data_IF_862632440852
#
_entry.id   IF_862632440852
#
_cell.length_a   1.000
_cell.length_b   1.000
_cell.length_c   1.000
_cell.angle_alpha   90.00
_cell.angle_beta   90.00
_cell.angle_gamma   90.00
#
_symmetry.space_group_name_H-M   'P 1'
#
loop_
_entity.id
_entity.type
_entity.pdbx_description
1 polymer ?
#
# COMPACT_ATOMS: atom_id res chain seq x y z
N UNK A 1 15.56 -49.21 31.40
CA UNK A 1 15.75 -49.30 29.58
C UNK A 1 14.24 -48.99 29.34
N UNK A 2 14.24 -47.42 29.08
CA UNK A 2 13.20 -46.54 28.97
C UNK A 2 13.47 -46.49 27.23
N UNK A 3 12.27 -46.98 26.43
CA UNK A 3 12.11 -47.04 25.36
C UNK A 3 11.07 -45.74 24.74
N UNK A 4 12.43 -44.68 23.96
CA UNK A 4 11.93 -43.24 24.20
C UNK A 4 11.07 -43.13 22.80
N UNK A 5 10.56 -41.67 23.26
CA UNK A 5 9.54 -40.90 22.44
C UNK A 5 9.42 -40.83 20.61
N UNK A 6 8.56 -40.86 19.96
CA UNK A 6 7.78 -40.87 18.84
C UNK A 6 8.69 -39.59 18.53
N UNK A 7 9.29 -39.17 17.38
CA UNK A 7 9.57 -38.14 16.60
C UNK A 7 9.07 -36.77 15.83
N UNK A 8 7.45 -37.49 15.83
CA UNK A 8 6.68 -36.53 15.08
C UNK A 8 5.76 -35.49 15.65
N UNK A 9 6.25 -34.45 16.42
CA UNK A 9 6.28 -33.65 17.18
C UNK A 9 4.82 -32.96 16.09
N UNK A 10 3.62 -32.59 16.21
CA UNK A 10 2.99 -31.79 15.21
C UNK A 10 2.91 -30.29 15.16
N UNK A 11 3.09 -29.79 14.06
CA UNK A 11 3.38 -28.69 13.41
C UNK A 11 2.05 -27.62 14.15
N UNK A 12 2.23 -26.26 14.70
CA UNK A 12 1.62 -25.57 15.14
C UNK A 12 -0.08 -25.63 13.95
N UNK A 13 -0.92 -25.66 14.68
CA UNK A 13 -1.88 -25.25 13.78
C UNK A 13 -2.05 -23.83 13.28
N UNK A 14 -2.03 -23.28 12.20
CA UNK A 14 -2.48 -21.97 11.52
C UNK A 14 -3.96 -21.83 12.67
N UNK A 15 -4.52 -21.77 14.15
CA UNK A 15 -5.61 -21.50 14.10
C UNK A 15 -6.06 -20.13 13.57
N UNK A 16 -6.99 -19.90 12.69
CA UNK A 16 -8.13 -19.04 12.21
C UNK A 16 -8.38 -18.09 13.28
N UNK A 17 -8.00 -16.73 12.79
CA UNK A 17 -8.43 -15.67 13.85
C UNK A 17 -9.84 -14.60 13.43
N UNK A 18 -10.26 -15.31 12.88
CA UNK A 18 -11.69 -14.47 11.89
C UNK A 18 -12.73 -13.28 13.16
N UNK A 19 -11.84 -13.58 14.11
CA UNK A 19 -12.96 -12.95 15.58
C UNK A 19 -12.65 -11.76 15.88
N UNK A 20 -11.53 -10.73 15.20
CA UNK A 20 -11.40 -9.58 15.58
C UNK A 20 -11.10 -8.93 14.82
N UNK A 21 -12.08 -8.71 13.94
CA UNK A 21 -12.52 -7.40 13.41
C UNK A 21 -13.63 -6.56 14.05
N UNK A 22 -13.69 -7.13 14.97
CA UNK A 22 -15.08 -5.89 15.75
C UNK A 22 -14.30 -5.84 17.75
N UNK A 23 -12.97 -6.57 18.16
CA UNK A 23 -12.48 -6.16 19.30
C UNK A 23 -10.85 -6.07 19.81
N UNK A 24 -10.34 -5.36 18.72
CA UNK A 24 -8.91 -5.15 18.82
C UNK A 24 -8.70 -4.00 20.10
N UNK A 25 -8.27 -4.90 21.06
CA UNK A 25 -7.58 -4.01 22.80
C UNK A 25 -6.32 -2.85 22.28
N UNK A 26 -7.01 -1.46 22.51
CA UNK A 26 -5.88 -1.15 21.64
C UNK A 26 -5.00 -0.51 23.08
N UNK A 27 -3.45 -0.55 22.76
CA UNK A 27 -2.90 -0.19 23.21
C UNK A 27 -2.75 0.88 24.14
N UNK A 28 -1.83 1.10 24.79
CA UNK A 28 -1.43 1.79 25.68
C UNK A 28 -0.32 3.22 25.22
N UNK A 29 -0.66 4.30 25.05
CA UNK A 29 -0.34 5.10 23.17
C UNK A 29 -0.82 5.48 22.36
N UNK A 30 -2.18 4.69 22.34
CA UNK A 30 -2.97 5.20 21.00
C UNK A 30 -3.09 6.61 21.26
N UNK A 31 -3.43 7.79 20.51
CA UNK A 31 -3.85 9.08 20.63
C UNK A 31 -5.38 8.55 21.09
N UNK A 32 -5.35 9.66 21.79
CA UNK A 32 -6.56 9.91 22.27
C UNK A 32 -7.66 9.93 21.60
N UNK A 33 -9.22 10.11 21.37
CA UNK A 33 -10.11 10.05 20.44
C UNK A 33 -10.36 11.74 20.78
N UNK A 34 -10.69 12.52 20.22
CA UNK A 34 -10.59 13.85 20.19
C UNK A 34 -12.23 14.30 20.36
N UNK A 35 -12.88 14.94 21.58
CA UNK A 35 -14.27 15.28 21.95
C UNK A 35 -14.38 15.87 20.28
N UNK A 36 -15.70 15.55 19.86
CA UNK A 36 -17.03 15.34 19.00
C UNK A 36 -16.89 16.80 18.70
N UNK A 37 -16.40 17.94 19.54
CA UNK A 37 -16.62 19.12 19.39
C UNK A 37 -15.26 20.17 18.52
N UNK A 38 -14.38 19.26 19.28
CA UNK A 38 -12.82 19.78 19.27
C UNK A 38 -12.54 18.95 17.92
N UNK A 39 -13.20 18.14 17.74
CA UNK A 39 -12.70 17.31 16.14
C UNK A 39 -13.29 18.24 14.92
N UNK A 40 -14.78 18.61 15.13
CA UNK A 40 -15.86 19.58 14.40
C UNK A 40 -14.75 20.54 13.98
N UNK A 41 -14.57 21.54 14.81
CA UNK A 41 -13.49 22.78 15.10
C UNK A 41 -12.87 22.71 14.26
N UNK A 42 -11.63 21.87 14.63
CA UNK A 42 -10.62 21.32 14.10
C UNK A 42 -10.67 20.88 12.27
N UNK A 43 -11.28 20.05 12.20
CA UNK A 43 -11.68 19.60 10.75
C UNK A 43 -12.34 21.44 9.83
N UNK A 44 -12.96 22.41 10.40
CA UNK A 44 -13.60 23.39 10.03
C UNK A 44 -12.25 24.53 9.65
N UNK A 45 -11.75 24.58 10.58
CA UNK A 45 -10.59 25.17 10.55
C UNK A 45 -9.28 24.73 9.38
N UNK A 46 -9.03 22.97 9.36
CA UNK A 46 -8.15 22.75 8.11
C UNK A 46 -8.95 22.77 6.87
N UNK A 47 -10.28 22.51 7.13
CA UNK A 47 -10.48 22.47 5.41
C UNK A 47 -10.82 24.17 5.01
N UNK A 48 -10.30 25.37 5.74
CA UNK A 48 -10.57 26.80 5.60
C UNK A 48 -9.40 26.89 5.28
N UNK A 49 -8.17 26.99 6.07
CA UNK A 49 -6.55 26.90 6.21
C UNK A 49 -6.39 26.38 4.17
N UNK A 50 -6.57 24.69 3.92
CA UNK A 50 -6.31 24.14 2.86
C UNK A 50 -6.91 24.73 1.59
N UNK A 51 -8.46 24.93 1.67
CA UNK A 51 -9.66 25.54 0.38
C UNK A 51 -8.97 26.90 0.00
N UNK A 52 -8.75 27.89 0.87
CA UNK A 52 -7.90 29.18 0.60
C UNK A 52 -6.39 29.13 0.11
N UNK A 53 -6.11 27.96 0.48
CA UNK A 53 -4.56 28.02 -0.43
C UNK A 53 -4.61 27.35 -2.09
N UNK A 54 -5.57 26.27 -2.16
CA UNK A 54 -6.15 25.86 -3.12
C UNK A 54 -6.46 26.97 -4.23
N UNK A 55 -7.31 27.78 -3.43
CA UNK A 55 -7.70 29.44 -3.95
C UNK A 55 -6.66 30.00 -4.91
N UNK A 56 -5.99 30.22 -3.29
CA UNK A 56 -4.67 30.98 -3.76
C UNK A 56 -3.96 30.31 -4.86
N UNK A 57 -3.43 29.62 -5.16
CA UNK A 57 -2.72 28.72 -5.63
C UNK A 57 -3.35 28.19 -7.42
N UNK A 58 -4.64 28.06 -7.67
CA UNK A 58 -5.02 28.33 -8.44
C UNK A 58 -5.34 30.13 -9.40
N UNK A 59 -5.63 30.38 -8.38
CA UNK A 59 -5.66 32.11 -9.06
C UNK A 59 -4.21 32.59 -9.50
N UNK A 60 -2.70 32.20 -8.85
CA UNK A 60 -1.51 32.02 -9.32
C UNK A 60 -1.14 31.14 -10.66
N UNK A 61 -1.91 30.16 -10.63
CA UNK A 61 -1.51 29.61 -12.13
C UNK A 61 -2.42 29.96 -13.67
N UNK A 62 -3.53 30.52 -12.98
CA UNK A 62 -4.45 30.94 -13.88
C UNK A 62 -3.48 32.37 -14.30
N UNK A 63 -3.01 33.12 -13.70
CA UNK A 63 -2.40 34.36 -13.89
C UNK A 63 -1.37 33.69 -14.90
N UNK A 64 -0.37 33.17 -14.46
CA UNK A 64 1.38 32.69 -14.92
C UNK A 64 0.89 31.95 -16.25
N UNK A 65 -0.38 31.23 -16.32
CA UNK A 65 0.00 30.39 -17.96
C UNK A 65 0.66 29.04 -17.98
N UNK A 66 1.36 28.69 -16.65
CA UNK A 66 2.44 27.39 -16.72
C UNK A 66 1.82 26.52 -16.16
N UNK A 67 1.57 26.20 -16.52
CA UNK A 67 1.44 23.99 -16.08
C UNK A 67 2.42 23.82 -14.96
N UNK A 68 1.74 23.41 -13.51
CA UNK A 68 2.11 23.47 -12.71
C UNK A 68 3.22 22.61 -12.30
N UNK A 69 4.11 22.67 -12.18
CA UNK A 69 5.40 21.67 -12.25
C UNK A 69 5.41 21.10 -10.62
N UNK A 70 4.63 19.83 -10.94
CA UNK A 70 4.56 19.43 -9.27
C UNK A 70 2.80 18.78 -9.10
N UNK A 71 2.65 18.33 -8.11
CA UNK A 71 1.48 18.02 -7.22
C UNK A 71 0.38 19.13 -6.18
N UNK A 72 -0.91 19.28 -6.31
CA UNK A 72 -1.40 20.00 -5.33
C UNK A 72 -0.92 19.24 -4.63
N UNK A 73 -0.13 20.39 -3.21
CA UNK A 73 0.10 20.05 -1.81
C UNK A 73 -0.80 20.20 -0.94
N UNK A 74 -1.63 21.39 -1.05
CA UNK A 74 -2.95 21.01 -0.15
C UNK A 74 -4.01 20.56 -0.34
N UNK A 75 -4.26 19.96 -1.34
CA UNK A 75 -5.07 18.83 -2.31
C UNK A 75 -4.59 17.41 -1.42
N UNK A 76 -3.13 17.15 -1.73
CA UNK A 76 -2.90 16.20 -1.08
C UNK A 76 -2.84 15.80 0.59
N UNK A 77 -2.67 16.89 1.68
CA UNK A 77 -3.17 17.05 2.58
C UNK A 77 -4.80 16.69 2.98
N UNK A 78 -5.27 17.79 2.38
CA UNK A 78 -6.97 17.52 2.50
C UNK A 78 -7.55 16.08 2.47
N UNK A 79 -6.72 15.51 1.16
CA UNK A 79 -7.77 14.04 0.66
C UNK A 79 -6.52 12.99 1.67
N UNK A 80 -5.81 13.50 2.21
CA UNK A 80 -4.99 12.10 3.56
C UNK A 80 -6.00 12.41 4.55
N UNK A 81 -6.12 13.59 5.25
CA UNK A 81 -7.38 13.66 5.86
C UNK A 81 -8.92 13.36 5.52
N UNK A 82 -9.46 13.31 4.38
CA UNK A 82 -10.86 12.54 4.04
C UNK A 82 -10.76 11.39 3.79
N UNK A 83 -9.61 10.47 3.51
CA UNK A 83 -9.90 9.57 3.14
C UNK A 83 -8.97 8.64 4.29
N UNK A 84 -8.86 8.86 5.59
CA UNK A 84 -8.60 8.49 7.14
C UNK A 84 -9.77 7.48 7.64
N UNK A 85 -9.55 6.21 7.93
CA UNK A 85 -10.84 5.25 8.01
C UNK A 85 -11.99 5.69 9.08
N UNK A 86 -10.65 5.78 10.21
CA UNK A 86 -11.46 5.82 11.70
C UNK A 86 -11.61 7.20 12.50
N UNK A 87 -12.57 7.62 13.31
CA UNK A 87 -12.65 8.63 13.96
C UNK A 87 -11.39 9.41 14.64
N UNK A 88 -10.75 8.02 15.12
CA UNK A 88 -9.58 8.27 16.14
C UNK A 88 -8.16 8.07 14.75
N UNK A 89 -8.13 7.85 13.52
CA UNK A 89 -7.19 8.08 12.82
C UNK A 89 -7.73 9.46 12.21
N UNK A 90 -8.47 10.40 11.98
CA UNK A 90 -8.99 11.68 11.99
C UNK A 90 -8.42 12.70 13.05
N UNK A 91 -8.88 12.18 14.24
CA UNK A 91 -8.15 12.73 15.33
C UNK A 91 -6.42 13.13 15.48
N UNK A 92 -5.78 11.78 14.86
CA UNK A 92 -4.58 11.56 15.19
C UNK A 92 -4.26 12.41 13.54
N UNK A 93 -4.73 12.80 12.67
CA UNK A 93 -4.56 13.61 11.83
C UNK A 93 -4.84 14.78 12.25
N UNK A 94 -5.74 15.07 12.70
CA UNK A 94 -5.81 16.81 13.34
C UNK A 94 -4.42 16.95 13.42
N UNK A 95 -4.49 16.18 15.46
CA UNK A 95 -3.22 16.82 16.16
C UNK A 95 -2.38 16.94 15.63
N UNK A 96 -1.75 16.01 14.65
CA UNK A 96 -0.56 16.28 13.38
C UNK A 96 -0.03 17.23 12.91
N UNK A 97 -1.03 17.79 11.83
CA UNK A 97 -1.48 18.88 11.08
C UNK A 97 -1.46 20.12 12.11
N UNK A 98 -2.37 20.11 13.01
CA UNK A 98 -2.22 21.30 13.76
C UNK A 98 -0.93 21.69 14.96
N UNK A 99 0.17 20.65 15.19
CA UNK A 99 1.22 20.33 15.88
C UNK A 99 2.08 21.18 15.19
N UNK A 100 2.14 20.58 13.97
CA UNK A 100 2.69 20.98 13.01
C UNK A 100 3.17 22.15 11.75
N UNK A 101 2.18 22.65 12.41
CA UNK A 101 2.02 24.18 12.04
C UNK A 101 1.40 25.35 13.20
N UNK A 102 1.92 24.82 14.57
CA UNK A 102 2.27 25.70 15.50
C UNK A 102 1.20 25.95 15.49
N UNK A 103 -0.09 25.65 15.58
CA UNK A 103 -1.65 26.16 15.72
C UNK A 103 -2.21 25.47 16.58
N UNK A 104 -3.48 26.07 17.27
CA UNK A 104 -4.25 25.69 18.02
C UNK A 104 -5.29 24.31 17.89
N UNK A 105 -5.86 23.70 18.23
CA UNK A 105 -6.84 22.78 17.99
C UNK A 105 -8.46 23.10 17.73
N UNK A 106 -8.24 24.16 18.35
CA UNK A 106 -9.46 24.44 18.70
C UNK A 106 -9.44 25.85 18.48
N UNK A 107 -10.68 26.14 17.68
CA UNK A 107 -11.07 28.14 17.71
C UNK A 107 -12.02 28.32 16.45
N UNK A 108 -12.27 29.52 15.90
CA UNK A 108 -12.74 29.80 14.71
C UNK A 108 -12.01 29.66 13.48
N UNK A 109 -12.84 29.48 12.20
CA UNK A 109 -11.97 30.09 10.88
C UNK A 109 -11.97 31.69 10.98
N UNK A 110 -12.14 32.65 11.81
CA UNK A 110 -12.49 33.95 11.94
C UNK A 110 -11.15 34.65 12.51
N UNK A 111 -10.45 33.46 13.41
CA UNK A 111 -9.25 33.99 14.17
C UNK A 111 -7.65 34.44 13.60
N UNK A 112 -7.29 35.09 13.92
CA UNK A 112 -6.17 36.03 13.34
C UNK A 112 -5.22 34.96 12.80
N UNK A 113 -4.88 33.49 13.46
CA UNK A 113 -3.55 32.66 12.91
C UNK A 113 -3.95 32.00 11.70
N UNK A 114 -4.95 32.03 11.16
CA UNK A 114 -5.98 31.72 9.99
C UNK A 114 -6.79 32.58 9.06
N UNK A 115 -6.83 34.24 9.34
CA UNK A 115 -7.22 35.16 8.66
C UNK A 115 -6.53 34.96 7.50
N UNK A 116 -7.21 34.80 6.15
CA UNK A 116 -6.33 35.46 5.09
C UNK A 116 -6.08 36.35 4.27
N UNK A 117 -7.11 37.11 5.37
CA UNK A 117 -6.81 39.05 4.75
C UNK A 117 -5.52 39.33 5.36
N UNK A 118 -4.56 38.73 6.17
CA UNK A 118 -3.49 39.24 6.11
C UNK A 118 -2.59 38.54 5.52
N UNK A 119 -1.58 38.74 4.70
CA UNK A 119 -1.14 38.35 3.60
C UNK A 119 0.34 37.60 4.53
N UNK A 120 0.72 38.14 5.20
CA UNK A 120 1.46 37.52 6.73
C UNK A 120 1.68 35.97 7.12
N UNK A 121 0.13 35.82 7.33
CA UNK A 121 -0.21 34.98 7.73
C UNK A 121 -0.92 33.94 6.67
N UNK A 122 -1.39 33.69 5.63
CA UNK A 122 -1.36 33.51 4.40
C UNK A 122 0.27 32.80 4.02
N UNK A 123 1.04 33.41 4.19
CA UNK A 123 2.17 32.79 2.86
C UNK A 123 3.04 32.05 4.06
N UNK A 124 2.86 32.47 5.38
CA UNK A 124 3.47 31.45 6.82
C UNK A 124 2.69 30.16 6.86
N UNK A 125 0.63 30.25 6.69
CA UNK A 125 0.58 28.88 6.38
C UNK A 125 0.42 28.16 5.30
N UNK A 126 1.19 28.73 3.97
CA UNK A 126 1.38 28.61 2.93
C UNK A 126 2.88 27.52 3.14
N UNK A 127 3.74 27.93 3.51
CA UNK A 127 5.09 27.48 4.00
C UNK A 127 4.76 26.35 5.05
N UNK A 128 4.11 26.59 6.12
CA UNK A 128 3.91 25.14 6.92
C UNK A 128 3.04 24.07 5.95
N UNK A 129 1.99 24.61 5.22
CA UNK A 129 0.92 23.49 4.51
C UNK A 129 2.34 22.72 3.76
N UNK A 130 3.20 23.50 3.14
CA UNK A 130 3.72 22.90 2.10
C UNK A 130 4.88 22.42 2.39
N UNK A 131 5.39 22.42 4.31
CA UNK A 131 6.53 21.45 4.28
C UNK A 131 5.73 20.39 5.27
N UNK A 132 4.55 20.40 5.61
CA UNK A 132 3.50 18.87 6.18
C UNK A 132 3.39 18.56 4.90
N UNK A 133 2.89 19.02 3.72
CA UNK A 133 2.63 18.08 2.08
C UNK A 133 4.02 16.99 2.11
N UNK A 134 5.14 17.92 1.94
CA UNK A 134 6.50 17.70 1.39
C UNK A 134 7.32 16.50 2.60
N UNK A 135 6.58 16.31 3.78
CA UNK A 135 6.75 15.79 4.70
C UNK A 135 6.09 14.09 4.32
N UNK A 136 5.02 14.06 4.48
CA UNK A 136 3.81 12.94 3.63
C UNK A 136 4.35 12.33 2.35
N UNK A 137 4.49 13.08 1.57
CA UNK A 137 5.63 13.23 0.04
C UNK A 137 6.60 12.22 0.60
N UNK A 138 7.42 12.67 0.83
CA UNK A 138 9.18 11.94 1.16
C UNK A 138 9.26 10.97 2.39
N UNK A 139 8.41 11.00 3.48
CA UNK A 139 7.79 9.53 4.01
C UNK A 139 7.33 8.38 3.96
N UNK A 140 6.22 8.90 3.26
CA UNK A 140 5.21 7.89 3.00
C UNK A 140 4.75 7.31 1.17
N UNK A 141 4.43 8.64 0.68
CA UNK A 141 3.95 7.90 -0.65
C UNK A 141 4.67 8.00 -1.64
N UNK A 142 5.94 8.63 -1.90
CA UNK A 142 6.79 8.88 -2.78
C UNK A 142 7.63 7.30 -2.85
N UNK A 143 8.36 6.36 -1.22
CA UNK A 143 8.77 5.86 -1.33
C UNK A 143 8.03 4.19 -1.55
N UNK A 144 6.56 4.53 -0.97
CA UNK A 144 5.61 3.20 -1.07
C UNK A 144 5.17 2.95 -2.53
N UNK A 145 5.23 4.03 -3.45
CA UNK A 145 4.75 4.04 -5.15
C UNK A 145 5.95 3.60 -5.93
N UNK A 146 7.40 3.78 -5.71
CA UNK A 146 8.94 3.15 -5.57
C UNK A 146 9.05 2.10 -5.37
N UNK A 147 8.41 1.43 -4.22
CA UNK A 147 8.53 0.00 -3.99
C UNK A 147 7.52 -0.92 -4.03
N UNK A 148 6.49 -0.40 -4.55
CA UNK A 148 4.97 -1.52 -4.90
C UNK A 148 5.05 -2.17 -5.98
N UNK A 149 5.92 -1.95 -6.93
CA UNK A 149 5.75 -3.09 -8.08
C UNK A 149 7.35 -3.59 -8.11
N UNK A 150 7.97 -3.56 -6.90
CA UNK A 150 9.31 -4.19 -7.07
C UNK A 150 9.15 -5.52 -5.64
N UNK A 151 7.83 -6.18 -5.45
CA UNK A 151 8.36 -7.64 -4.37
C UNK A 151 8.60 -8.39 -4.99
N UNK A 152 9.64 -8.95 -3.79
CA UNK A 152 10.66 -10.13 -4.20
C UNK A 152 9.70 -11.20 -5.20
N UNK A 153 10.46 -11.19 -6.31
CA UNK A 153 10.45 -12.64 -6.63
C UNK A 153 10.90 -13.86 -5.94
N UNK A 154 10.26 -14.93 -5.93
CA UNK A 154 11.11 -15.94 -5.27
C UNK A 154 12.49 -16.55 -6.37
N UNK A 155 13.55 -16.42 -5.49
CA UNK A 155 14.48 -17.23 -6.01
C UNK A 155 14.28 -19.13 -6.32
N UNK A 156 15.39 -19.98 -6.98
CA UNK A 156 14.77 -20.99 -6.98
C UNK A 156 14.99 -21.67 -5.60
N UNK A 157 14.00 -22.39 -5.69
CA UNK A 157 14.36 -23.24 -4.38
C UNK A 157 15.56 -24.10 -4.19
N UNK A 158 16.59 -24.34 -5.18
CA UNK A 158 17.74 -25.03 -5.35
C UNK A 158 18.86 -23.70 -4.70
N UNK A 159 18.34 -22.29 -5.44
CA UNK A 159 19.30 -21.24 -5.09
C UNK A 159 19.26 -21.11 -3.45
N UNK A 160 18.27 -21.08 -2.82
CA UNK A 160 17.70 -20.91 -1.35
C UNK A 160 18.44 -21.64 -0.64
N UNK A 161 18.55 -23.32 -0.84
CA UNK A 161 18.97 -24.37 -0.15
C UNK A 161 20.36 -24.29 -0.56
N UNK A 162 21.06 -23.65 -1.54
CA UNK A 162 22.17 -23.30 -2.03
C UNK A 162 22.93 -22.23 -0.82
N UNK A 163 22.39 -21.24 -0.64
CA UNK A 163 22.41 -20.15 0.04
C UNK A 163 22.60 -20.44 1.70
N UNK A 164 21.71 -21.37 2.09
CA UNK A 164 21.56 -21.99 3.82
C UNK A 164 22.90 -23.15 3.32
N UNK A 165 23.63 -23.92 2.80
CA UNK A 165 24.31 -24.78 2.71
C UNK A 165 25.48 -24.09 2.69
N UNK A 166 25.82 -22.53 1.90
CA UNK A 166 27.07 -22.10 2.88
C UNK A 166 26.95 -20.95 3.73
N UNK A 167 26.47 -21.17 4.70
CA UNK A 167 26.17 -20.78 6.07
C UNK A 167 26.08 -19.41 5.99
N UNK A 168 24.98 -18.77 5.13
CA UNK A 168 24.18 -17.97 5.27
C UNK A 168 22.84 -18.33 6.30
N UNK A 169 23.15 -18.46 7.44
CA UNK A 169 22.03 -18.55 8.58
C UNK A 169 21.55 -17.59 9.06
N UNK A 170 20.95 -16.79 8.12
CA UNK A 170 19.91 -15.51 8.49
C UNK A 170 19.14 -16.45 9.04
N UNK A 171 18.68 -15.76 10.48
CA UNK A 171 17.54 -16.41 11.88
C UNK A 171 15.65 -16.46 11.25
N UNK A 172 15.19 -17.29 11.52
CA UNK A 172 13.88 -17.78 10.56
C UNK A 172 13.00 -16.31 11.40
N UNK A 173 13.18 -15.31 11.67
CA UNK A 173 12.70 -13.87 12.11
C UNK A 173 12.77 -12.89 10.77
N UNK A 174 13.64 -12.88 9.84
CA UNK A 174 13.64 -12.36 8.34
C UNK A 174 12.37 -11.88 7.97
N UNK A 175 11.86 -10.63 7.47
CA UNK A 175 10.50 -10.60 6.74
C UNK A 175 10.94 -11.03 5.28
N UNK A 176 10.31 -11.60 4.59
CA UNK A 176 10.69 -11.87 2.70
C UNK A 176 11.48 -13.07 2.44
N UNK A 177 11.86 -13.85 3.61
CA UNK A 177 12.54 -14.94 3.08
C UNK A 177 11.74 -15.98 1.55
N UNK A 178 12.78 -16.31 0.76
CA UNK A 178 12.25 -16.65 -0.28
C UNK A 178 11.20 -17.82 0.30
N UNK A 179 11.64 -18.78 1.07
CA UNK A 179 10.28 -19.99 1.64
C UNK A 179 9.37 -19.32 2.02
N UNK A 180 9.29 -18.06 3.05
CA UNK A 180 8.09 -17.14 3.12
C UNK A 180 7.35 -17.07 1.88
N UNK A 181 7.96 -16.41 1.56
CA UNK A 181 7.28 -15.80 -0.12
C UNK A 181 6.77 -16.75 -1.23
N UNK A 182 7.28 -17.95 -1.46
CA UNK A 182 7.23 -19.22 -1.62
C UNK A 182 5.90 -19.52 -1.11
N UNK A 183 5.65 -19.82 0.35
CA UNK A 183 4.25 -20.21 0.76
C UNK A 183 3.35 -19.51 0.63
N UNK A 184 3.74 -17.99 0.66
CA UNK A 184 2.41 -17.39 0.99
C UNK A 184 1.79 -17.33 -0.86
N UNK A 185 2.57 -17.57 -1.77
CA UNK A 185 2.54 -17.68 -2.78
C UNK A 185 1.66 -18.81 -2.96
N UNK A 186 1.90 -19.96 -2.64
CA UNK A 186 1.04 -21.12 -2.61
C UNK A 186 -0.12 -21.00 -1.68
N UNK A 187 -0.19 -20.92 -1.09
CA UNK A 187 -1.83 -20.27 -0.28
C UNK A 187 -2.38 -19.41 -1.16
N UNK A 188 -2.36 -18.09 -1.51
CA UNK A 188 -3.11 -16.96 -2.28
C UNK A 188 -3.54 -18.00 -3.32
N UNK A 189 -2.51 -19.14 -4.56
CA UNK A 189 -3.09 -19.43 -4.96
C UNK A 189 -4.13 -20.38 -5.00
N UNK A 190 -4.07 -21.18 -3.76
CA UNK A 190 -5.17 -22.15 -3.09
C UNK A 190 -6.33 -21.35 -2.85
N UNK A 191 -5.96 -20.28 -2.00
CA UNK A 191 -7.32 -19.59 -1.62
C UNK A 191 -8.23 -18.49 -3.04
N UNK A 192 -7.41 -18.30 -3.66
CA UNK A 192 -8.06 -17.49 -4.56
C UNK A 192 -8.47 -18.53 -6.55
N UNK A 193 -8.32 -19.83 -5.83
CA UNK A 193 -8.46 -21.04 -6.78
C UNK A 193 -7.94 -21.18 -8.20
N UNK A 194 -6.38 -20.47 -7.83
CA UNK A 194 -5.70 -20.52 -9.24
C UNK A 194 -5.90 -19.52 -10.58
N UNK A 195 -6.60 -18.60 -9.64
CA UNK A 195 -7.05 -17.35 -10.64
C UNK A 195 -6.67 -15.78 -10.37
N UNK A 196 -6.73 -15.42 -11.33
CA UNK A 196 -6.50 -13.78 -11.09
C UNK A 196 -7.60 -12.97 -10.43
N UNK A 197 -7.43 -12.52 -9.07
CA UNK A 197 -8.92 -12.07 -8.34
C UNK A 197 -9.49 -10.87 -9.26
N UNK A 198 -8.80 -10.23 -10.31
CA UNK A 198 -10.13 -9.39 -11.09
C UNK A 198 -10.18 -9.84 -12.34
N UNK A 199 -9.45 -10.52 -13.57
CA UNK A 199 -9.71 -11.38 -14.67
C UNK A 199 -10.23 -12.51 -14.65
N UNK A 200 -10.07 -13.10 -13.47
CA UNK A 200 -10.44 -14.67 -13.41
C UNK A 200 -9.75 -15.76 -14.79
N UNK A 201 -8.68 -14.79 -15.05
CA UNK A 201 -7.58 -15.86 -15.76
C UNK A 201 -6.79 -16.36 -14.95
N UNK A 202 -6.71 -17.89 -14.91
CA UNK A 202 -6.49 -19.37 -14.28
C UNK A 202 -4.99 -19.15 -14.87
N UNK A 203 -4.59 -19.79 -13.54
CA UNK A 203 -2.67 -19.84 -13.64
C UNK A 203 -1.87 -21.15 -14.68
N UNK A 204 -1.16 -20.80 -15.49
CA UNK A 204 -0.59 -21.47 -16.16
C UNK A 204 0.48 -22.52 -16.04
N UNK A 205 0.51 -22.34 -15.00
CA UNK A 205 1.42 -23.23 -14.10
C UNK A 205 1.07 -24.23 -13.83
N UNK A 206 0.01 -24.43 -12.78
CA UNK A 206 -1.06 -25.24 -12.27
C UNK A 206 -1.66 -25.43 -13.72
N UNK A 207 -2.19 -24.74 -14.76
CA UNK A 207 -2.90 -25.55 -15.80
C UNK A 207 -2.22 -26.39 -16.82
N UNK A 208 -1.06 -26.42 -16.69
CA UNK A 208 0.22 -27.42 -17.36
C UNK A 208 0.19 -28.42 -16.33
N UNK A 209 0.35 -28.38 -15.22
CA UNK A 209 0.30 -29.79 -14.18
C UNK A 209 -0.72 -30.71 -14.23
N UNK A 210 -2.14 -29.78 -14.50
CA UNK A 210 -3.66 -30.68 -14.72
C UNK A 210 -3.74 -31.42 -15.79
N UNK A 211 -3.10 -30.52 -16.58
CA UNK A 211 -3.18 -31.10 -18.20
C UNK A 211 -2.29 -32.70 -18.49
N UNK A 212 -0.60 -32.97 -18.15
CA UNK A 212 0.13 -33.56 -17.59
C UNK A 212 -0.66 -34.64 -17.28
N UNK A 213 -1.10 -34.44 -15.76
CA UNK A 213 -1.73 -35.64 -14.88
C UNK A 213 -3.23 -36.06 -15.54
N UNK A 214 -4.00 -35.72 -16.26
CA UNK A 214 -5.11 -36.06 -17.07
C UNK A 214 -4.50 -37.03 -17.80
N UNK A 215 -3.51 -37.08 -18.41
CA UNK A 215 -3.62 -38.24 -19.36
C UNK A 215 -4.66 -38.60 -20.41
N UNK A 216 -5.00 -37.50 -20.97
CA UNK A 216 -5.47 -37.13 -22.29
C UNK A 216 -7.23 -37.39 -21.79
N UNK A 217 -7.51 -37.14 -20.41
CA UNK A 217 -8.87 -36.86 -20.03
C UNK A 217 -9.15 -35.27 -19.79
N UNK A 218 -10.28 -35.00 -19.05
CA UNK A 218 -11.25 -33.60 -19.28
C UNK A 218 -10.07 -33.12 -18.07
N UNK A 219 -9.29 -31.49 -18.24
CA UNK A 219 -8.26 -30.66 -17.86
C UNK A 219 -9.94 -29.87 -16.88
N UNK A 220 -9.99 -30.18 -15.35
CA UNK A 220 -10.87 -29.05 -14.63
C UNK A 220 -9.91 -28.37 -13.56
N UNK A 221 -11.35 -26.91 -13.76
CA UNK A 221 -10.45 -25.52 -12.59
C UNK A 221 -10.74 -26.34 -11.23
N UNK A 222 -10.63 -25.45 -10.27
CA UNK A 222 -10.79 -25.73 -8.55
C UNK A 222 -12.48 -25.96 -8.59
N UNK A 223 -13.12 -25.61 -9.81
CA UNK A 223 -14.60 -25.47 -9.57
C UNK A 223 -15.61 -27.03 -10.27
N UNK A 224 -14.81 -27.85 -10.56
CA UNK A 224 -15.20 -29.09 -11.34
C UNK A 224 -15.30 -28.66 -12.99
N UNK A 225 -14.43 -27.43 -13.57
CA UNK A 225 -15.17 -26.46 -14.69
C UNK A 225 -14.49 -27.15 -15.96
N UNK A 226 -14.27 -27.15 -16.99
CA UNK A 226 -13.33 -27.75 -18.32
C UNK A 226 -12.40 -26.32 -18.24
N UNK A 227 -10.93 -26.27 -18.48
CA UNK A 227 -10.68 -25.38 -18.47
C UNK A 227 -9.94 -24.98 -19.99
N UNK A 228 -10.73 -23.71 -20.22
CA UNK A 228 -10.38 -23.12 -22.16
C UNK A 228 -9.07 -22.73 -22.28
N UNK A 229 -8.24 -23.30 -23.52
CA UNK A 229 -7.14 -23.04 -23.24
C UNK A 229 -6.86 -21.07 -23.33
N UNK A 230 -7.68 -20.19 -23.76
CA UNK A 230 -8.13 -19.11 -23.78
C UNK A 230 -7.68 -18.23 -22.48
N UNK A 231 -7.93 -19.28 -21.06
CA UNK A 231 -8.29 -18.26 -20.24
C UNK A 231 -7.05 -18.61 -19.16
N UNK A 232 -6.30 -18.70 -19.59
CA UNK A 232 -4.69 -18.85 -19.05
C UNK A 232 -3.64 -17.53 -18.95
N UNK A 233 -2.94 -17.50 -17.68
CA UNK A 233 -1.94 -16.51 -17.62
C UNK A 233 -0.91 -16.61 -16.54
N UNK A 234 0.77 -15.97 -16.67
CA UNK A 234 0.64 -16.36 -15.62
C UNK A 234 0.22 -15.51 -14.66
N UNK A 235 0.11 -16.20 -13.08
CA UNK A 235 -0.26 -15.39 -11.78
C UNK A 235 1.04 -15.13 -11.32
N UNK A 236 0.70 -13.93 -10.66
CA UNK A 236 1.75 -13.35 -9.44
C UNK A 236 1.60 -13.60 -8.13
N UNK A 237 1.35 -13.33 -7.19
CA UNK A 237 1.09 -12.73 -5.67
C UNK A 237 1.61 -11.39 -4.84
N UNK A 238 0.36 -10.60 -5.03
CA UNK A 238 0.21 -9.00 -5.20
C UNK A 238 0.45 -9.05 -3.36
N UNK A 239 1.39 -8.23 -2.70
CA UNK A 239 0.84 -7.08 -1.55
C UNK A 239 0.14 -6.34 -1.63
N UNK A 240 -1.01 -6.74 -0.38
CA UNK A 240 -1.61 -5.38 -1.15
C UNK A 240 -1.45 -4.36 -0.38
N UNK A 241 -0.63 -4.04 0.96
CA UNK A 241 0.25 -3.22 1.44
C UNK A 241 2.04 -3.92 1.15
N UNK A 242 2.80 -3.10 0.49
CA UNK A 242 3.95 -3.29 -0.13
C UNK A 242 4.59 -3.29 1.07
N UNK A 243 5.60 -4.80 0.66
CA UNK A 243 6.41 -5.72 1.80
C UNK A 243 7.18 -4.14 1.88
N UNK A 244 8.01 -3.18 1.38
CA UNK A 244 8.78 -2.39 1.86
C UNK A 244 8.60 -1.37 3.22
N UNK A 245 7.06 -1.48 3.62
CA UNK A 245 6.58 -1.17 5.02
C UNK A 245 7.27 -1.86 5.99
N UNK A 246 7.67 -3.17 6.41
CA UNK A 246 7.73 -4.14 6.80
C UNK A 246 9.36 -4.64 6.85
N UNK A 247 10.22 -3.89 5.98
CA UNK A 247 11.57 -4.54 6.33
C UNK A 247 12.49 -3.74 6.97
N UNK A 248 13.38 -4.21 8.15
CA UNK A 248 14.10 -3.55 8.77
C UNK A 248 15.45 -3.64 7.91
N UNK A 249 15.89 -2.53 7.98
CA UNK A 249 17.72 -2.37 8.20
C UNK A 249 17.89 -3.07 9.03
N UNK A 250 19.28 -4.19 8.79
CA UNK A 250 19.75 -4.69 10.05
C UNK A 250 20.41 -4.61 10.92
N UNK A 251 20.19 -3.45 11.74
CA UNK A 251 20.34 -2.26 12.19
C UNK A 251 19.21 -2.13 13.68
N UNK A 252 19.26 -3.10 14.78
CA UNK A 252 18.24 -3.04 15.57
C UNK A 252 17.29 -1.89 16.09
N UNK A 253 17.51 -0.14 14.96
CA UNK A 253 16.61 1.04 15.43
C UNK A 253 15.94 0.44 14.72
N UNK A 254 14.68 0.95 14.28
CA UNK A 254 14.02 1.23 13.24
C UNK A 254 13.95 2.38 12.84
N UNK A 255 14.80 2.65 11.67
CA UNK A 255 15.28 3.06 10.13
C UNK A 255 14.10 5.01 10.37
N UNK A 256 14.59 6.24 10.66
CA UNK A 256 13.75 7.07 11.09
C UNK A 256 12.48 7.25 10.21
N UNK A 257 12.98 6.90 8.71
CA UNK A 257 12.31 7.14 7.46
C UNK A 257 11.04 6.11 7.77
N UNK A 258 11.96 4.71 8.01
CA UNK A 258 10.76 3.72 8.06
C UNK A 258 9.53 4.09 8.97
N UNK A 259 10.28 4.20 10.71
CA UNK A 259 9.50 4.91 11.46
C UNK A 259 8.46 5.68 11.10
N UNK A 260 8.84 7.16 10.55
CA UNK A 260 7.56 8.16 9.73
C UNK A 260 6.90 7.60 8.48
N UNK A 261 7.37 6.68 7.96
CA UNK A 261 6.24 6.34 7.22
C UNK A 261 5.29 4.94 7.68
N UNK A 262 5.27 4.28 8.95
CA UNK A 262 4.60 3.61 9.47
C UNK A 262 3.56 4.32 10.80
N UNK A 263 4.16 5.98 11.16
CA UNK A 263 3.16 6.72 12.09
C UNK A 263 2.32 7.29 10.61
N UNK A 264 2.87 7.65 9.49
CA UNK A 264 1.46 8.09 8.62
C UNK A 264 0.73 6.81 8.21
N UNK A 265 1.23 5.78 8.07
CA UNK A 265 0.73 4.77 8.32
C UNK A 265 -0.87 4.44 9.37
N UNK A 266 -0.39 4.41 10.27
CA UNK A 266 -1.39 5.01 11.11
C UNK A 266 -2.22 5.84 11.88
N UNK A 267 -2.00 7.22 10.82
CA UNK A 267 -2.87 8.28 10.51
C UNK A 267 -4.07 7.86 9.61
N UNK A 268 -3.97 7.00 8.37
CA UNK A 268 -4.85 6.34 8.08
C UNK A 268 -5.87 5.52 8.58
N UNK A 269 -5.14 4.81 9.51
CA UNK A 269 -6.19 3.69 10.43
C UNK A 269 -5.29 2.98 11.57
N UNK A 270 -5.67 3.41 12.45
CA UNK A 270 -5.02 3.29 13.62
C UNK A 270 -4.92 1.95 13.88
N UNK A 271 -3.66 1.71 14.39
CA UNK A 271 -3.34 0.01 14.81
C UNK A 271 -3.27 -0.86 13.23
N UNK A 272 -3.17 -0.72 12.39
CA UNK A 272 -3.05 -1.29 11.06
C UNK A 272 -1.67 -1.77 10.85
N UNK A 273 -0.73 -0.72 11.75
CA UNK A 273 0.98 -1.01 11.76
C UNK A 273 1.06 -2.76 12.03
N UNK A 274 0.11 -3.33 13.01
CA UNK A 274 0.04 -4.55 13.69
C UNK A 274 -0.11 -5.87 12.66
N UNK A 275 -1.03 -5.69 11.18
CA UNK A 275 -1.14 -6.52 10.26
C UNK A 275 0.11 -6.46 9.76
N UNK A 276 0.76 -5.63 9.77
CA UNK A 276 1.94 -5.76 8.48
C UNK A 276 3.47 -5.45 9.25
N UNK A 277 3.67 -5.56 10.78
CA UNK A 277 4.74 -6.00 11.48
C UNK A 277 5.12 -7.08 11.45
N UNK A 278 6.23 -7.48 11.48
CA UNK A 278 7.40 -8.61 11.44
C UNK A 278 6.71 -9.67 10.31
N UNK A 279 6.58 -10.98 10.87
CA UNK A 279 5.91 -12.02 10.15
C UNK A 279 4.65 -12.07 9.48
N UNK A 280 3.93 -10.67 9.98
CA UNK A 280 2.74 -10.80 9.39
C UNK A 280 2.38 -10.11 8.02
N UNK A 281 3.33 -9.28 7.41
CA UNK A 281 3.41 -8.81 6.52
C UNK A 281 3.32 -9.65 5.31
N UNK A 282 3.95 -11.04 5.36
CA UNK A 282 4.24 -12.03 4.38
C UNK A 282 2.36 -13.14 4.64
N UNK A 283 1.54 -12.66 5.55
CA UNK A 283 -0.04 -13.28 5.74
C UNK A 283 -0.76 -13.08 4.18
N UNK A 284 -1.57 -14.21 3.97
CA UNK A 284 -2.55 -14.43 2.83
C UNK A 284 -3.37 -13.13 3.03
N UNK A 285 -3.61 -12.71 4.33
CA UNK A 285 -4.71 -11.48 4.52
C UNK A 285 -4.45 -10.04 3.50
N UNK A 286 -2.57 -9.96 3.66
CA UNK A 286 -2.04 -9.01 3.23
C UNK A 286 -1.99 -9.31 1.37
N UNK A 287 -2.08 -10.25 0.72
CA UNK A 287 -2.13 -10.58 -0.53
C UNK A 287 -2.60 -10.88 -1.33
N UNK A 288 -2.97 -10.67 -2.62
CA UNK A 288 -3.81 -11.16 -3.49
C UNK A 288 -2.90 -11.78 -4.81
N UNK A 289 -3.72 -12.71 -5.68
CA UNK A 289 -3.46 -13.03 -6.81
C UNK A 289 -3.74 -12.94 -8.26
N UNK A 290 -2.84 -12.15 -8.62
CA UNK A 290 -2.85 -11.21 -9.76
C UNK A 290 -2.50 -11.60 -11.08
N UNK A 291 -2.64 -11.57 -12.42
CA UNK A 291 -1.91 -11.62 -13.70
C UNK A 291 -0.82 -10.14 -13.89
N UNK A 292 0.11 -10.50 -14.59
CA UNK A 292 1.16 -9.49 -14.60
C UNK A 292 1.05 -8.24 -14.47
N UNK A 293 0.13 -8.08 -15.67
CA UNK A 293 -0.85 -6.76 -15.59
C UNK A 293 -1.36 -5.91 -14.73
N UNK A 294 -1.85 -7.04 -14.15
CA UNK A 294 -2.66 -6.03 -13.05
C UNK A 294 -2.21 -5.86 -11.54
N UNK A 295 -1.07 -6.76 -11.27
CA UNK A 295 -0.22 -6.84 -10.49
C UNK A 295 0.60 -5.38 -10.73
N UNK A 296 1.24 -4.74 -12.23
CA UNK A 296 1.84 -3.60 -12.38
C UNK A 296 0.81 -2.44 -11.76
N UNK A 297 -0.63 -2.36 -12.07
CA UNK A 297 -1.69 -1.29 -12.27
C UNK A 297 -1.96 -1.33 -10.65
N UNK A 298 -2.40 -2.27 -9.99
CA UNK A 298 -2.49 -2.66 -8.89
C UNK A 298 -1.26 -2.18 -7.61
N UNK A 299 0.23 -2.34 -7.92
CA UNK A 299 1.42 -1.73 -7.38
C UNK A 299 1.12 -0.76 -7.61
N UNK A 300 1.06 -0.05 -8.40
CA UNK A 300 1.31 1.15 -9.10
C UNK A 300 0.12 2.24 -8.52
N UNK A 301 -1.06 1.86 -7.86
CA UNK A 301 -1.83 2.12 -7.39
C UNK A 301 -2.66 2.95 -8.36
N UNK A 302 -2.91 2.45 -9.67
CA UNK A 302 -3.81 2.64 -10.73
C UNK A 302 -5.02 1.88 -11.01
N UNK A 303 -5.31 1.02 -10.04
CA UNK A 303 -6.41 -0.18 -10.03
C UNK A 303 -6.84 -0.21 -8.57
N UNK A 304 -8.12 -0.02 -7.97
CA UNK A 304 -8.68 0.09 -6.12
C UNK A 304 -9.96 -0.86 -6.46
N UNK A 305 -10.02 -1.34 -4.73
CA UNK A 305 -11.41 -2.13 -4.52
C UNK A 305 -12.21 -1.39 -4.16
N UNK A 306 -13.32 -1.12 -3.94
CA UNK A 306 -14.32 0.07 -3.61
C UNK A 306 -15.29 -1.46 -3.07
N UNK A 307 -15.67 -1.46 -1.59
CA UNK A 307 -16.69 -2.08 -1.37
C UNK A 307 -17.81 -1.95 -1.31
N UNK A 308 -18.27 -3.08 -1.70
CA UNK A 308 -20.26 -3.21 -2.30
C UNK A 308 -20.80 -3.64 -0.78
N UNK A 309 -21.18 -2.37 -0.03
CA UNK A 309 -21.77 -2.52 1.43
C UNK A 309 -23.47 -3.08 1.10
N UNK A 310 -24.03 -2.89 -0.30
CA UNK A 310 -25.53 -2.94 -0.22
C UNK A 310 -26.04 -4.44 -0.69
N UNK A 311 -26.92 -5.27 0.09
CA UNK A 311 -27.12 -6.57 -0.22
C UNK A 311 -26.31 -7.68 -1.25
N UNK A 312 -24.84 -7.90 -1.05
CA UNK A 312 -24.01 -8.54 -1.30
C UNK A 312 -23.77 -9.13 -0.48
N UNK A 313 -22.58 -10.66 -1.05
CA UNK A 313 -21.70 -11.31 -0.10
C UNK A 313 -20.98 -10.72 0.53
N UNK A 314 -20.20 -10.68 1.58
CA UNK A 314 -19.10 -10.25 2.26
C UNK A 314 -17.73 -10.49 1.41
N UNK A 315 -17.08 -9.67 1.48
CA UNK A 315 -15.43 -9.51 0.39
C UNK A 315 -15.79 -9.38 -1.16
N UNK A 316 -17.23 -8.75 -1.32
CA UNK A 316 -17.57 -7.93 -2.58
C UNK A 316 -16.82 -6.78 -2.74
N UNK A 317 -16.15 -6.38 -4.37
CA UNK A 317 -15.65 -5.54 -4.50
C UNK A 317 -16.00 -4.57 -5.46
N UNK A 318 -16.27 -3.80 -6.14
CA UNK A 318 -16.26 -2.97 -7.61
C UNK A 318 -15.16 -3.03 -7.85
N UNK A 319 -14.47 -3.02 -8.62
CA UNK A 319 -12.82 -2.95 -8.85
C UNK A 319 -12.86 -2.47 -10.02
N UNK A 320 -12.04 -1.03 -9.68
CA UNK A 320 -12.02 -0.24 -11.14
C UNK A 320 -11.09 0.50 -10.99
N UNK A 321 -10.13 1.24 -12.20
CA UNK A 321 -8.96 2.07 -12.42
C UNK A 321 -9.56 3.38 -12.98
N UNK A 322 -7.82 4.23 -12.82
CA UNK A 322 -8.31 6.18 -12.99
C UNK A 322 -8.04 6.38 -14.46
N UNK A 323 -7.16 5.15 -15.18
CA UNK A 323 -7.13 4.97 -16.98
C UNK A 323 -8.43 4.65 -17.82
N UNK A 324 -9.16 5.27 -18.27
CA UNK A 324 -10.30 4.46 -18.82
C UNK A 324 -9.51 4.00 -20.35
N UNK A 325 -8.79 4.31 -21.18
CA UNK A 325 -7.74 3.71 -22.01
C UNK A 325 -7.32 2.50 -21.53
N UNK A 326 -7.07 2.38 -20.72
CA UNK A 326 -6.16 0.44 -20.44
C UNK A 326 -7.28 -0.08 -19.62
N UNK A 327 -8.43 0.56 -18.93
CA UNK A 327 -9.20 -0.19 -18.02
C UNK A 327 -10.34 -0.97 -18.83
N UNK A 328 -10.23 -1.14 -19.91
CA UNK A 328 -11.17 -1.79 -20.95
C UNK A 328 -10.28 -3.14 -21.25
N UNK A 329 -9.00 -2.51 -21.76
CA UNK A 329 -8.02 -3.85 -21.77
C UNK A 329 -7.71 -4.80 -20.92
N UNK A 330 -8.20 -4.30 -19.28
CA UNK A 330 -7.75 -4.84 -17.99
C UNK A 330 -9.15 -5.34 -17.78
N UNK A 331 -10.39 -5.46 -18.45
CA UNK A 331 -11.77 -5.88 -18.08
C UNK A 331 -12.07 -4.93 -17.15
N UNK A 332 -11.68 -3.70 -16.40
CA UNK A 332 -12.44 -2.69 -15.74
C UNK A 332 -13.45 -1.83 -16.20
N UNK A 333 -14.59 -1.57 -15.15
CA UNK A 333 -15.08 -1.75 -13.62
C UNK A 333 -14.93 -3.83 -14.11
N UNK A 334 -14.86 -3.71 -12.74
CA UNK A 334 -15.72 -5.03 -12.37
C UNK A 334 -16.24 -5.68 -10.95
N UNK A 335 -17.36 -6.19 -10.44
CA UNK A 335 -17.76 -6.62 -9.41
C UNK A 335 -17.78 -8.25 -9.00
N UNK A 336 -16.43 -8.35 -8.04
CA UNK A 336 -15.75 -9.52 -7.79
C UNK A 336 -16.39 -9.73 -6.27
N UNK A 337 -17.08 -10.95 -5.66
CA UNK A 337 -16.61 -11.51 -4.98
C UNK A 337 -15.14 -12.23 -4.63
N UNK A 338 -14.55 -12.24 -3.64
CA UNK A 338 -12.81 -12.72 -3.75
C UNK A 338 -13.32 -14.17 -2.64
N UNK A 339 -12.48 -14.90 -3.29
CA UNK A 339 -12.82 -16.62 -3.02
C UNK A 339 -12.34 -16.97 -1.34
N UNK A 340 -13.26 -17.52 -0.74
CA UNK A 340 -13.32 -18.02 0.79
C UNK A 340 -12.33 -19.30 0.63
N UNK A 341 -11.82 -19.94 1.71
CA UNK A 341 -11.73 -21.27 1.64
C UNK A 341 -12.64 -21.69 2.54
N UNK A 342 -13.03 -23.10 2.05
CA UNK A 342 -14.02 -23.51 2.67
C UNK A 342 -14.43 -23.91 3.93
N UNK A 343 -13.26 -24.51 4.27
CA UNK A 343 -12.56 -24.84 5.69
C UNK A 343 -12.29 -23.42 6.26
N UNK A 344 -11.55 -22.06 5.92
CA UNK A 344 -11.37 -21.32 5.97
C UNK A 344 -10.37 -21.20 6.84
N UNK A 345 -9.01 -22.16 6.36
CA UNK A 345 -8.03 -22.19 7.09
C UNK A 345 -6.95 -21.39 6.26
N UNK A 346 -7.34 -20.45 5.06
CA UNK A 346 -6.37 -19.59 4.69
C UNK A 346 -7.09 -18.30 4.35
N UNK A 347 -6.51 -17.37 5.17
CA UNK A 347 -6.88 -16.11 5.51
C UNK A 347 -7.47 -15.22 4.32
N UNK A 348 -8.67 -14.66 4.52
CA UNK A 348 -9.25 -13.86 3.26
C UNK A 348 -8.58 -12.63 3.01
N UNK A 349 -8.02 -11.92 2.08
CA UNK A 349 -7.98 -10.53 1.92
C UNK A 349 -8.43 -9.54 2.68
N UNK A 350 -7.78 -8.98 3.23
CA UNK A 350 -8.82 -8.28 4.57
C UNK A 350 -9.19 -6.74 3.90
N UNK A 351 -10.65 -6.64 4.08
CA UNK A 351 -11.17 -5.48 4.00
C UNK A 351 -10.64 -3.92 4.41
N UNK A 352 -10.01 -4.50 5.40
CA UNK A 352 -8.82 -2.91 6.25
C UNK A 352 -7.87 -2.24 5.39
N UNK A 353 -6.86 -3.51 4.82
CA UNK A 353 -5.87 -3.31 4.02
C UNK A 353 -6.27 -3.03 2.74
N UNK A 354 -7.44 -3.39 1.81
CA UNK A 354 -7.65 -3.18 0.71
C UNK A 354 -8.45 -1.97 0.93
N UNK A 355 -9.09 -1.30 2.07
CA UNK A 355 -9.44 -0.07 2.06
C UNK A 355 -8.43 1.08 2.11
N UNK A 356 -7.06 0.63 2.57
CA UNK A 356 -6.03 2.00 3.02
C UNK A 356 -5.27 1.82 1.18
N UNK A 357 -5.34 0.91 0.68
CA UNK A 357 -4.93 0.81 -0.71
C UNK A 357 -5.64 1.54 -1.39
N UNK A 358 -6.70 1.29 -1.33
CA UNK A 358 -8.16 2.26 -1.94
C UNK A 358 -7.79 3.73 -1.75
N UNK A 359 -7.65 4.61 -0.31
CA UNK A 359 -7.18 5.40 0.07
C UNK A 359 -6.60 5.95 -0.74
N UNK A 360 -5.18 5.37 -0.37
CA UNK A 360 -3.78 5.52 -0.95
C UNK A 360 -3.69 6.03 -2.91
N UNK A 361 -4.53 4.95 -3.51
CA UNK A 361 -4.84 5.51 -4.98
C UNK A 361 -5.52 6.54 -5.12
N UNK A 362 -6.57 6.85 -4.51
CA UNK A 362 -7.40 7.98 -4.29
C UNK A 362 -6.31 9.82 -4.22
N UNK A 363 -5.56 9.42 -3.33
CA UNK A 363 -4.85 10.81 -2.67
C UNK A 363 -3.96 10.58 -3.73
N UNK A 364 -3.38 9.92 -4.52
CA UNK A 364 -1.86 9.92 -5.26
C UNK A 364 -2.59 10.37 -6.58
N UNK A 365 -3.86 9.82 -7.14
CA UNK A 365 -4.68 10.47 -8.47
C UNK A 365 -5.32 11.73 -8.36
N UNK A 366 -5.88 12.08 -7.28
CA UNK A 366 -6.79 13.00 -7.01
C UNK A 366 -5.70 14.30 -6.86
N UNK A 367 -4.85 14.43 -6.27
CA UNK A 367 -3.99 15.40 -6.01
C UNK A 367 -2.66 15.67 -7.15
N UNK A 368 -2.98 14.49 -7.90
CA UNK A 368 -1.77 14.77 -9.13
C UNK A 368 -0.20 13.95 -8.61
N UNK A 369 -0.29 13.80 -7.38
CA UNK A 369 1.21 13.36 -6.84
C UNK A 369 1.39 11.89 -7.30
N UNK A 370 0.82 10.85 -7.66
CA UNK A 370 0.96 9.64 -8.70
C UNK A 370 1.95 9.78 -9.88
N UNK A 371 1.31 10.86 -10.80
CA UNK A 371 1.78 11.52 -11.48
C UNK A 371 3.25 11.93 -11.66
N UNK A 372 3.06 12.88 -10.50
CA UNK A 372 4.12 13.43 -10.06
C UNK A 372 5.39 12.50 -10.14
N UNK A 373 5.09 11.80 -8.99
CA UNK A 373 5.85 10.67 -8.46
C UNK A 373 6.72 9.69 -10.04
N UNK A 374 5.23 9.25 -10.93
CA UNK A 374 5.95 8.31 -12.22
C UNK A 374 6.90 9.20 -13.04
N UNK A 375 6.76 10.60 -13.31
CA UNK A 375 7.47 11.86 -13.62
C UNK A 375 9.14 11.73 -13.03
N UNK A 376 9.05 12.07 -11.92
CA UNK A 376 10.31 12.39 -11.19
C UNK A 376 11.38 10.68 -11.42
N UNK A 377 10.25 9.39 -11.22
CA UNK A 377 11.35 8.34 -11.35
C UNK A 377 11.90 8.20 -12.19
N UNK A 378 10.90 8.47 -13.97
CA UNK A 378 11.08 8.35 -15.37
C UNK A 378 12.52 8.84 -15.77
N UNK A 379 12.71 10.39 -15.16
CA UNK A 379 13.41 11.38 -15.47
C UNK A 379 14.84 10.95 -14.87
N UNK A 380 15.14 10.26 -13.72
CA UNK A 380 15.70 10.02 -13.02
C UNK A 380 16.28 8.72 -13.79
N UNK A 381 15.56 7.40 -14.52
CA UNK A 381 16.14 6.76 -14.94
C UNK A 381 16.62 7.16 -16.50
N UNK A 382 16.03 7.97 -17.05
CA UNK A 382 16.29 8.54 -18.58
C UNK A 382 17.83 9.36 -18.20
N UNK A 383 17.44 10.32 -18.06
CA UNK A 383 18.56 11.34 -17.69
C UNK A 383 19.87 11.37 -16.35
N UNK A 384 19.71 10.71 -15.44
CA UNK A 384 20.31 10.85 -14.58
C UNK A 384 19.77 12.08 -13.35
N UNK A 385 20.98 12.56 -12.71
CA UNK A 385 21.34 13.74 -11.84
C UNK A 385 21.37 15.16 -12.79
N UNK A 386 20.81 15.89 -13.13
CA UNK A 386 20.71 16.75 -14.26
C UNK A 386 21.45 18.11 -13.00
N UNK A 387 22.57 18.65 -14.04
CA UNK A 387 22.95 19.44 -13.38
C UNK A 387 22.90 20.95 -12.74
N UNK A 388 21.21 20.93 -13.55
CA UNK A 388 20.60 22.36 -13.46
C UNK A 388 19.40 22.38 -12.20
N UNK A 389 19.67 21.44 -11.63
CA UNK A 389 19.25 21.23 -10.20
C UNK A 389 17.66 21.20 -10.51
N UNK A 390 17.11 21.11 -11.58
CA UNK A 390 15.52 20.45 -11.83
C UNK A 390 15.20 19.04 -11.57
N UNK A 391 16.51 18.14 -10.53
CA UNK A 391 16.46 16.61 -10.42
C UNK A 391 15.69 17.05 -8.88
N UNK A 392 14.34 16.44 -8.28
CA UNK A 392 14.07 16.41 -7.04
C UNK A 392 14.84 15.35 -6.29
N UNK A 393 16.05 15.33 -6.13
CA UNK A 393 17.20 14.73 -5.62
C UNK A 393 16.24 13.98 -4.08
N UNK A 394 15.59 14.66 -3.12
CA UNK A 394 14.99 14.12 -1.95
C UNK A 394 14.08 13.10 -1.73
N UNK A 395 13.23 12.97 -3.44
CA UNK A 395 12.26 11.98 -3.89
C UNK A 395 13.05 10.86 -4.01
N UNK A 396 13.96 11.17 -4.90
CA UNK A 396 15.10 10.25 -5.72
C UNK A 396 15.70 9.28 -3.97
N UNK A 397 16.50 10.28 -3.14
CA UNK A 397 16.83 9.70 -2.35
C UNK A 397 15.73 8.72 -1.10
N UNK A 398 14.78 9.56 -0.83
CA UNK A 398 13.80 8.99 -0.26
C UNK A 398 13.53 7.11 -0.82
N UNK A 399 13.08 7.51 -2.11
CA UNK A 399 12.75 5.92 -2.77
C UNK A 399 13.71 5.16 -2.91
N UNK A 400 15.19 5.31 -3.12
CA UNK A 400 16.43 4.38 -2.78
C UNK A 400 16.68 4.37 -1.44
N UNK A 401 16.43 4.63 -0.48
CA UNK A 401 16.03 4.44 0.73
C UNK A 401 15.44 2.89 1.43
N UNK A 402 14.03 2.93 0.45
CA UNK A 402 13.50 1.66 0.74
C UNK A 402 14.02 0.72 -0.31
N UNK A 403 14.65 1.23 -1.50
CA UNK A 403 15.28 0.12 -2.35
C UNK A 403 16.73 -0.38 -1.77
N UNK A 404 16.54 -1.21 -0.69
CA UNK A 404 17.63 -1.38 -0.25
C UNK A 404 19.01 -2.05 -1.60
N UNK A 405 20.47 -1.57 -1.54
CA UNK A 405 21.07 -1.87 -2.29
C UNK A 405 20.80 -2.63 -3.47
N UNK A 406 20.18 -2.91 -4.97
CA UNK A 406 20.32 -3.47 -6.10
C UNK A 406 21.18 -3.15 -6.58
N UNK A 407 22.28 -3.55 -7.06
CA UNK A 407 23.16 -3.39 -8.08
C UNK A 407 23.49 -2.17 -9.21
N UNK A 408 24.68 -1.76 -8.77
CA UNK A 408 25.34 -1.24 -10.31
C UNK A 408 25.15 0.26 -11.07
N UNK A 409 24.97 1.17 -10.78
CA UNK A 409 25.62 2.13 -10.96
C UNK A 409 27.28 2.47 -11.84
N UNK A 410 26.98 1.71 -12.75
CA UNK A 410 28.27 1.54 -13.38
C UNK A 410 29.10 2.82 -13.81
N UNK A 411 29.90 3.66 -13.19
CA UNK A 411 30.75 4.68 -13.49
C UNK A 411 31.06 4.27 -14.85
N UNK A 412 30.66 4.73 -15.90
CA UNK A 412 31.42 4.64 -17.12
C UNK A 412 31.78 6.52 -17.15
N UNK A 413 33.22 6.06 -16.89
CA UNK A 413 34.30 7.19 -17.56
C UNK A 413 34.69 7.06 -18.84
#
# INVERSE_FOLDING_TARGET
MDLGANPYEAKPLNRHRSSLEGTMILPAGTPALLPDDTRAQAKARLYHILENLEALAGAAAAANHRPQQGYNRPALVRLTYEYTISDQSKSLFLTSFFESLALPLTGNVTDADVDFGNTEVAAGLGTSVDAFAEYLMNNFFSPLKAASNKTPQPSPITHSAIQRAQGSSLPQSFVGTPDRVSALRGLCLVRDRHRCVISRKFDITEARKRFKAANGGAVLDDDGLSLSPHDFGPLEVAHILPHSLAKSSSDSLLDPARKAALDVLNMFDAGVVRLIEGAEIDRPYNAISLSHHHHLEFGSFRIFFEPVLDNQPPHTYRINGFDPFFDQSLGLPVTRTLYLTQDKTIDPPSSRLLAIHRAIAHILHLSGAGDYIDRVLRDAEENGVRSDGSTALGLLVSARLSLGRVAGIGAGA
#
